data_IF_678906346860
#
_entry.id   IF_678906346860
#
_cell.length_a   1.000
_cell.length_b   1.000
_cell.length_c   1.000
_cell.angle_alpha   90.00
_cell.angle_beta   90.00
_cell.angle_gamma   90.00
#
_symmetry.space_group_name_H-M   'P 1'
#
loop_
_entity.id
_entity.type
_entity.pdbx_description
1 polymer ?
#
# COMPACT_ATOMS: atom_id res chain seq x y z
N UNK A 1 19.99 16.41 27.98
CA UNK A 1 19.30 17.43 26.95
C UNK A 1 18.39 16.89 25.82
N UNK A 2 17.25 16.46 26.11
CA UNK A 2 16.21 16.23 24.21
C UNK A 2 16.99 16.81 23.28
N UNK A 3 17.49 16.56 22.82
CA UNK A 3 17.77 17.32 21.52
C UNK A 3 16.93 16.43 20.08
N UNK A 4 15.75 17.46 20.32
CA UNK A 4 14.56 16.81 19.79
C UNK A 4 13.98 17.33 18.22
N UNK A 5 14.31 18.69 17.68
CA UNK A 5 13.91 19.61 16.62
C UNK A 5 15.29 20.69 16.33
N UNK A 6 16.06 20.87 17.18
CA UNK A 6 17.05 21.88 16.75
C UNK A 6 18.50 21.83 16.71
N UNK A 7 19.46 21.43 15.81
CA UNK A 7 20.55 21.29 16.02
C UNK A 7 21.51 22.40 15.30
N UNK A 8 22.13 23.14 16.16
CA UNK A 8 22.94 24.87 15.29
C UNK A 8 24.10 24.38 15.11
N UNK A 9 24.21 24.23 14.25
CA UNK A 9 25.87 24.46 13.78
C UNK A 9 26.65 25.42 14.40
N UNK A 10 27.95 25.47 14.58
CA UNK A 10 28.94 26.67 14.77
C UNK A 10 28.68 27.76 14.18
N UNK A 11 28.29 27.76 12.51
CA UNK A 11 27.97 28.84 12.43
C UNK A 11 26.68 29.80 12.30
N UNK A 12 25.90 29.27 13.04
CA UNK A 12 24.45 29.79 14.01
C UNK A 12 23.71 29.11 12.75
N UNK A 13 23.37 28.22 11.90
CA UNK A 13 22.55 27.39 11.20
C UNK A 13 21.68 26.70 11.83
N UNK A 14 20.56 26.64 11.74
CA UNK A 14 19.44 25.79 12.10
C UNK A 14 19.70 24.79 11.30
N UNK A 15 19.95 23.10 11.68
CA UNK A 15 19.52 21.83 10.99
C UNK A 15 18.29 20.93 11.72
N UNK A 16 18.11 20.50 10.79
CA UNK A 16 17.09 19.27 11.35
C UNK A 16 18.01 18.05 12.00
N UNK A 17 17.85 17.53 13.08
CA UNK A 17 18.25 16.72 13.84
C UNK A 17 18.57 15.77 12.86
N UNK A 18 19.89 15.25 12.66
CA UNK A 18 20.31 13.64 12.04
C UNK A 18 20.02 12.56 12.40
N UNK A 19 19.12 12.79 13.16
CA UNK A 19 18.70 11.45 14.06
C UNK A 19 17.48 10.74 13.44
N UNK A 20 16.70 12.23 12.91
CA UNK A 20 15.24 11.76 11.92
C UNK A 20 15.22 10.97 10.82
N UNK A 21 14.44 10.08 11.08
CA UNK A 21 13.93 9.07 10.18
C UNK A 21 13.14 9.85 8.91
N UNK A 22 13.80 10.29 7.95
CA UNK A 22 13.71 10.65 6.76
C UNK A 22 13.55 9.83 5.79
N UNK A 23 12.28 9.59 5.25
CA UNK A 23 11.81 8.91 3.68
C UNK A 23 11.97 9.86 3.02
N UNK A 24 12.72 9.85 1.62
CA UNK A 24 12.76 11.09 0.32
C UNK A 24 12.87 9.91 -0.59
N UNK A 25 12.14 11.16 -1.40
CA UNK A 25 11.91 9.97 -2.81
C UNK A 25 13.17 10.18 -3.64
N UNK A 26 13.31 8.99 -4.10
CA UNK A 26 13.97 8.54 -4.99
C UNK A 26 13.50 8.30 -6.70
N UNK A 27 12.59 7.73 -6.66
CA UNK A 27 12.22 7.70 -7.80
C UNK A 27 10.42 7.77 -8.08
N UNK A 28 10.08 8.18 -8.93
CA UNK A 28 8.97 8.58 -9.16
C UNK A 28 8.25 7.89 -10.95
N UNK A 29 7.25 7.27 -11.19
CA UNK A 29 6.92 6.96 -12.25
C UNK A 29 5.46 6.72 -12.76
N UNK A 30 5.23 5.78 -14.15
CA UNK A 30 3.60 5.80 -14.14
C UNK A 30 4.02 4.00 -14.64
N UNK A 31 2.99 2.92 -14.22
CA UNK A 31 2.61 2.00 -14.37
C UNK A 31 1.20 1.44 -14.88
N UNK A 32 1.08 0.50 -15.47
CA UNK A 32 -0.09 0.01 -15.88
C UNK A 32 -0.79 -0.99 -15.71
N UNK A 33 -2.20 -1.17 -15.70
CA UNK A 33 -2.92 -2.32 -15.46
C UNK A 33 -2.91 -3.31 -16.09
N UNK A 34 -2.33 -4.71 -16.22
CA UNK A 34 -2.23 -5.87 -16.88
C UNK A 34 -2.93 -6.96 -16.78
N UNK A 35 -3.23 -7.47 -17.51
CA UNK A 35 -4.30 -8.64 -17.74
C UNK A 35 -3.73 -9.70 -16.88
N UNK A 36 -3.33 -9.85 -15.37
CA UNK A 36 -2.75 -10.46 -14.64
C UNK A 36 -3.59 -10.68 -13.14
N UNK A 37 -4.00 -12.02 -13.37
CA UNK A 37 -4.80 -11.99 -12.01
C UNK A 37 -3.47 -12.41 -10.44
N UNK A 38 -4.16 -11.96 -9.19
CA UNK A 38 -3.31 -12.26 -8.68
C UNK A 38 -4.05 -12.68 -7.35
N UNK A 39 -4.11 -14.06 -7.07
CA UNK A 39 -5.49 -15.31 -6.60
C UNK A 39 -6.52 -15.33 -7.69
N UNK A 40 -7.71 -16.05 -7.00
CA UNK A 40 -8.54 -16.75 -8.27
C UNK A 40 -9.12 -15.59 -8.63
N UNK A 41 -9.41 -14.21 -7.68
CA UNK A 41 -10.59 -13.47 -8.03
C UNK A 41 -10.49 -11.96 -8.27
N UNK A 42 -9.14 -11.91 -7.83
CA UNK A 42 -8.73 -10.41 -8.40
C UNK A 42 -8.31 -10.45 -9.84
N UNK A 43 -8.74 -9.27 -10.72
CA UNK A 43 -9.36 -9.67 -12.25
C UNK A 43 -7.95 -9.39 -12.60
N UNK A 44 -7.45 -7.84 -12.37
CA UNK A 44 -6.25 -7.40 -12.73
C UNK A 44 -5.08 -6.97 -11.85
N UNK A 45 -3.97 -6.96 -12.14
CA UNK A 45 -3.26 -6.07 -11.47
C UNK A 45 -1.80 -4.92 -12.12
N UNK A 46 -1.25 -4.89 -11.42
CA UNK A 46 0.22 -4.06 -12.02
C UNK A 46 1.39 -4.32 -11.22
N UNK A 47 2.60 -4.12 -11.66
CA UNK A 47 3.86 -4.22 -10.85
C UNK A 47 4.19 -2.85 -10.80
N UNK A 48 4.76 -2.56 -9.16
CA UNK A 48 6.02 -1.54 -9.36
C UNK A 48 7.28 -2.25 -8.95
N UNK A 49 8.10 -1.10 -9.99
CA UNK A 49 9.81 -1.38 -9.75
C UNK A 49 9.72 -1.73 -7.94
N UNK A 50 10.24 -2.70 -7.84
CA UNK A 50 11.03 -2.54 -6.65
C UNK A 50 12.73 -1.94 -6.62
N UNK A 51 13.46 -2.01 -5.90
CA UNK A 51 14.65 -1.74 -5.93
C UNK A 51 15.15 -3.13 -4.75
N UNK A 52 16.61 -3.44 -5.69
CA UNK A 52 17.79 -3.96 -4.92
C UNK A 52 18.41 -3.25 -4.39
N UNK A 53 18.18 -1.67 -4.87
CA UNK A 53 19.42 -0.84 -4.21
C UNK A 53 18.28 -0.26 -3.23
N UNK A 54 17.33 -0.22 -2.92
CA UNK A 54 16.39 0.42 -1.74
C UNK A 54 15.76 -0.41 -1.46
N UNK A 55 15.43 -1.60 -0.52
CA UNK A 55 15.11 -2.69 -0.30
C UNK A 55 14.25 -2.42 1.03
N UNK A 56 14.29 -1.33 1.48
CA UNK A 56 13.13 -0.86 2.54
C UNK A 56 12.30 0.33 2.39
N UNK A 57 12.26 0.43 1.02
CA UNK A 57 11.68 1.62 0.35
C UNK A 57 10.21 1.13 0.44
N UNK A 58 9.59 2.75 1.09
CA UNK A 58 8.29 2.80 0.88
C UNK A 58 7.62 2.81 -0.49
N UNK A 59 6.36 2.82 -0.95
CA UNK A 59 5.76 2.82 -2.56
C UNK A 59 4.25 3.51 -1.87
N UNK A 60 4.04 4.97 -2.27
CA UNK A 60 2.89 5.64 -2.22
C UNK A 60 2.42 5.77 -3.78
N UNK A 61 1.04 5.43 -3.71
CA UNK A 61 -0.11 4.78 -4.60
C UNK A 61 -1.02 5.64 -5.34
N UNK A 62 -0.58 6.70 -6.30
CA UNK A 62 -2.17 7.85 -6.81
C UNK A 62 -1.93 7.16 -8.33
N UNK A 63 -3.53 7.98 -8.89
CA UNK A 63 -3.97 7.53 -10.30
C UNK A 63 -5.24 6.58 -9.97
N UNK A 64 -5.10 5.84 -10.72
CA UNK A 64 -6.20 4.73 -10.73
C UNK A 64 -7.69 5.15 -11.06
N UNK A 65 -7.89 6.38 -10.87
CA UNK A 65 -9.34 6.50 -11.16
C UNK A 65 -10.23 5.97 -10.46
N UNK A 66 -9.98 6.34 -9.12
CA UNK A 66 -11.38 5.85 -8.14
C UNK A 66 -11.49 4.37 -8.22
N UNK A 67 -10.32 3.52 -8.56
CA UNK A 67 -10.20 2.08 -8.48
C UNK A 67 -9.22 1.58 -7.72
N UNK A 68 -9.29 1.14 -6.20
CA UNK A 68 -8.78 0.57 -4.99
C UNK A 68 -7.60 -0.44 -5.54
N UNK A 69 -6.50 -0.37 -5.32
CA UNK A 69 -5.00 -1.39 -5.04
C UNK A 69 -4.72 -1.84 -3.94
N UNK A 70 -4.05 -2.78 -3.56
CA UNK A 70 -3.83 -3.45 -2.25
C UNK A 70 -2.78 -4.63 -2.97
N UNK A 71 -1.10 -4.29 -1.89
CA UNK A 71 -0.19 -4.89 -1.90
C UNK A 71 -0.27 -6.55 -2.25
N UNK A 72 -0.32 -7.14 -2.77
CA UNK A 72 -0.38 -8.62 -3.20
C UNK A 72 0.93 -9.90 -3.18
N UNK A 73 2.03 -9.16 -3.31
CA UNK A 73 3.36 -9.87 -2.83
C UNK A 73 4.35 -9.04 -3.66
N UNK A 74 5.67 -9.52 -3.24
CA UNK A 74 6.66 -9.76 -3.77
C UNK A 74 7.62 -10.28 -4.73
N UNK A 75 7.39 -10.25 -5.90
CA UNK A 75 6.98 -11.21 -7.55
C UNK A 75 8.85 -10.89 -8.14
N UNK A 76 8.86 -12.26 -8.67
CA UNK A 76 10.57 -12.18 -9.29
C UNK A 76 11.80 -11.99 -8.58
N UNK A 77 13.15 -12.22 -9.09
CA UNK A 77 14.29 -11.78 -8.60
C UNK A 77 14.16 -10.17 -8.25
N UNK A 78 13.51 -9.45 -8.71
CA UNK A 78 13.98 -8.19 -8.68
C UNK A 78 13.14 -7.31 -7.44
N UNK A 79 12.92 -7.22 -6.64
CA UNK A 79 11.80 -7.13 -5.69
C UNK A 79 10.56 -6.56 -6.25
N UNK A 80 9.92 -6.70 -7.15
CA UNK A 80 8.94 -5.91 -7.75
C UNK A 80 7.79 -6.19 -7.11
N UNK A 81 6.97 -5.48 -6.70
CA UNK A 81 5.84 -5.25 -5.80
C UNK A 81 4.63 -5.40 -6.64
N UNK A 82 4.06 -6.66 -6.46
CA UNK A 82 2.86 -6.81 -7.40
C UNK A 82 1.58 -5.97 -6.69
N UNK A 83 0.28 -4.97 -6.89
CA UNK A 83 -0.74 -4.53 -6.64
C UNK A 83 -2.06 -5.10 -6.94
N UNK A 84 -2.34 -6.04 -6.67
CA UNK A 84 -3.64 -6.84 -7.54
C UNK A 84 -5.19 -5.38 -6.74
N UNK A 85 -5.57 -5.17 -8.09
CA UNK A 85 -6.71 -3.77 -8.11
C UNK A 85 -8.29 -4.37 -9.07
N UNK A 86 -9.20 -3.60 -8.88
CA UNK A 86 -10.55 -3.77 -9.38
C UNK A 86 -10.32 -3.05 -10.50
N UNK A 87 -9.36 -2.07 -11.04
CA UNK A 87 -9.52 -1.25 -12.38
C UNK A 87 -9.41 -2.09 -13.43
N UNK A 88 -10.09 -1.62 -14.76
CA UNK A 88 -9.61 -2.12 -16.30
C UNK A 88 -8.43 -2.11 -17.20
N UNK A 89 -7.89 -3.25 -17.21
CA UNK A 89 -6.58 -3.09 -18.02
C UNK A 89 -6.25 -2.03 -18.93
N UNK A 90 -5.08 -1.25 -18.75
CA UNK A 90 -4.53 0.18 -18.91
C UNK A 90 -4.63 0.92 -18.17
N UNK A 91 -5.45 0.75 -17.10
CA UNK A 91 -5.51 2.12 -15.97
C UNK A 91 -4.50 2.37 -15.82
N UNK A 92 -3.67 3.73 -15.59
CA UNK A 92 -2.58 4.19 -15.40
C UNK A 92 -2.52 4.37 -13.56
N UNK A 93 -1.28 4.10 -13.20
CA UNK A 93 -1.10 4.21 -11.61
C UNK A 93 0.33 5.16 -11.32
N UNK A 94 0.31 5.73 -10.75
CA UNK A 94 1.80 6.87 -10.29
C UNK A 94 1.73 6.45 -8.96
N UNK A 95 3.31 5.89 -8.92
CA UNK A 95 4.26 5.51 -8.09
C UNK A 95 5.42 6.85 -7.66
N UNK A 96 5.50 6.25 -6.16
CA UNK A 96 6.98 7.26 -5.59
C UNK A 96 7.30 6.15 -5.07
N UNK A 97 8.61 6.27 -4.90
CA UNK A 97 8.98 5.26 -3.77
C UNK A 97 10.51 6.36 -3.43
N UNK A 98 9.88 6.20 -1.79
CA UNK A 98 10.61 6.74 -0.59
C UNK A 98 11.25 5.82 -0.01
N UNK A 99 12.77 5.90 0.40
CA UNK A 99 14.03 5.69 0.82
C UNK A 99 14.36 6.01 2.03
N UNK A 100 14.39 5.37 2.96
CA UNK A 100 14.94 6.10 4.34
C UNK A 100 16.38 6.36 3.83
N UNK A 101 16.56 7.70 4.37
CA UNK A 101 17.86 8.58 4.05
C UNK A 101 18.79 8.05 5.35
N UNK A 102 19.98 7.21 5.31
CA UNK A 102 20.56 7.74 6.40
C UNK A 102 21.88 8.69 5.97
N UNK A 103 22.02 9.76 4.44
CA UNK A 103 22.82 10.37 4.51
C UNK A 103 22.22 11.53 4.29
N UNK A 104 22.38 13.35 4.39
CA UNK A 104 22.32 14.34 3.54
C UNK A 104 23.47 14.70 2.74
N UNK A 105 22.63 15.08 1.37
CA UNK A 105 23.71 15.34 0.60
C UNK A 105 24.36 16.07 1.09
N UNK A 106 25.44 16.53 1.07
CA UNK A 106 26.42 17.78 0.81
C UNK A 106 26.21 19.29 0.67
N UNK A 107 24.70 19.24 0.43
CA UNK A 107 24.01 20.56 -0.30
C UNK A 107 23.71 21.46 0.93
N UNK A 108 23.53 22.92 0.60
CA UNK A 108 23.17 23.70 1.60
C UNK A 108 21.75 23.19 1.37
N UNK A 109 21.01 22.58 2.75
CA UNK A 109 19.99 21.90 2.80
C UNK A 109 20.11 23.32 4.36
N UNK A 110 18.80 24.17 4.18
CA UNK A 110 17.75 24.94 5.50
C UNK A 110 16.96 25.60 4.84
N UNK A 111 15.92 25.51 6.02
CA UNK A 111 14.39 26.05 5.86
C UNK A 111 14.68 27.37 4.74
N UNK A 112 15.96 27.60 4.79
CA UNK A 112 16.47 28.93 4.46
C UNK A 112 17.60 29.17 3.92
N UNK A 113 18.07 29.29 2.33
CA UNK A 113 19.45 29.25 1.46
C UNK A 113 19.13 31.17 1.36
N UNK A 114 20.56 31.82 1.41
CA UNK A 114 20.20 33.05 1.24
C UNK A 114 21.29 32.91 -0.28
N UNK A 115 20.63 33.32 -1.56
CA UNK A 115 21.49 33.33 -3.18
C UNK A 115 22.43 33.91 -2.68
N UNK A 116 23.39 34.20 -3.71
CA UNK A 116 24.57 34.69 -3.46
C UNK A 116 24.45 36.57 -4.11
N UNK A 117 22.46 37.05 -4.25
CA UNK A 117 22.06 37.96 -4.45
C UNK A 117 21.49 38.70 -2.67
N UNK A 118 21.78 38.00 -1.98
CA UNK A 118 20.87 38.38 -0.34
C UNK A 118 19.38 37.68 -0.53
N UNK A 119 18.76 36.93 -1.65
CA UNK A 119 17.74 36.85 -1.27
C UNK A 119 17.08 35.47 -1.13
N UNK A 120 16.21 35.41 0.32
CA UNK A 120 15.92 33.61 0.76
C UNK A 120 15.42 32.92 -0.58
N UNK A 121 15.77 31.70 -0.24
CA UNK A 121 15.21 30.79 -1.19
C UNK A 121 15.41 29.64 -0.44
N UNK A 122 13.94 28.71 -0.61
CA UNK A 122 14.16 27.60 -0.13
C UNK A 122 14.56 26.35 -1.18
N UNK A 123 16.00 25.78 -0.88
CA UNK A 123 16.67 24.64 -1.58
C UNK A 123 16.61 23.41 -0.87
N UNK A 124 15.29 22.57 -1.48
CA UNK A 124 15.31 21.08 -1.11
C UNK A 124 15.95 20.38 -2.04
N UNK A 125 17.10 19.93 -2.47
CA UNK A 125 17.70 19.12 -3.25
C UNK A 125 16.86 17.38 -3.10
N UNK A 126 15.95 17.88 -1.69
CA UNK A 126 15.32 16.34 -1.19
C UNK A 126 13.90 16.54 -1.35
N UNK A 127 13.23 15.45 -1.74
CA UNK A 127 11.54 15.65 -1.72
C UNK A 127 10.97 14.86 -0.28
N UNK A 128 10.88 14.74 0.67
CA UNK A 128 10.57 14.13 1.94
C UNK A 128 9.17 14.03 1.81
N UNK A 129 9.06 12.46 2.20
CA UNK A 129 8.03 12.28 2.17
C UNK A 129 6.83 12.60 3.42
N UNK A 130 5.73 13.42 2.93
CA UNK A 130 5.16 13.97 3.79
C UNK A 130 3.38 13.07 3.72
N UNK A 131 3.92 12.71 4.98
CA UNK A 131 2.55 12.16 5.90
C UNK A 131 1.72 12.82 6.63
N UNK A 132 0.33 13.33 5.71
CA UNK A 132 -0.61 13.94 6.47
C UNK A 132 -1.63 13.32 7.71
N UNK A 133 -1.53 11.61 7.16
CA UNK A 133 -2.52 11.03 8.53
C UNK A 133 -2.57 9.57 8.18
N UNK A 134 -2.75 8.52 9.05
CA UNK A 134 -2.85 7.45 8.76
C UNK A 134 -4.45 7.29 8.84
N UNK A 135 -4.88 6.10 7.93
CA UNK A 135 -6.17 5.60 7.34
C UNK A 135 -5.74 3.89 8.48
N UNK A 136 -6.85 3.49 9.39
CA UNK A 136 -6.80 2.53 10.18
C UNK A 136 -7.98 1.89 10.00
N UNK A 137 -8.05 0.54 9.73
CA UNK A 137 -9.58 -0.25 9.52
C UNK A 137 -9.17 -1.61 10.03
N UNK A 138 -9.88 -2.28 10.85
CA UNK A 138 -10.03 -3.59 11.16
C UNK A 138 -11.23 -4.35 9.79
N UNK A 139 -11.88 -3.46 10.12
CA UNK A 139 -13.25 -3.92 9.33
C UNK A 139 -13.39 -3.98 7.83
N UNK A 140 -14.59 -4.23 7.01
CA UNK A 140 -15.19 -4.18 6.29
C UNK A 140 -15.44 -2.89 5.27
N UNK A 141 -15.60 -1.83 6.23
CA UNK A 141 -15.70 -0.46 6.48
C UNK A 141 -14.92 0.27 5.77
N UNK A 142 -15.33 1.27 4.65
CA UNK A 142 -14.22 2.30 3.93
C UNK A 142 -14.48 3.38 4.72
N UNK A 143 -13.21 3.59 5.02
CA UNK A 143 -12.60 4.97 5.72
C UNK A 143 -12.38 5.89 4.83
N UNK A 144 -12.47 7.32 4.75
CA UNK A 144 -11.88 8.20 3.59
C UNK A 144 -11.19 9.42 4.78
N UNK A 145 -10.66 9.97 4.18
CA UNK A 145 -10.13 11.34 4.58
C UNK A 145 -9.50 12.35 3.43
N UNK A 146 -10.14 13.58 3.62
CA UNK A 146 -10.09 14.51 2.38
C UNK A 146 -9.40 15.60 2.71
N UNK A 147 -8.48 15.97 1.45
CA UNK A 147 -7.47 17.38 1.79
C UNK A 147 -8.21 17.96 0.62
N UNK A 148 -8.62 18.66 0.33
CA UNK A 148 -8.76 19.93 -0.67
C UNK A 148 -7.44 20.67 -1.11
N UNK A 149 -7.38 21.03 -2.52
CA UNK A 149 -6.23 21.53 -2.95
C UNK A 149 -4.87 21.01 -2.87
N UNK A 150 -5.10 19.63 -2.33
CA UNK A 150 -3.87 18.52 -2.24
C UNK A 150 -3.92 17.85 -3.66
N UNK A 151 -2.77 16.83 -3.84
CA UNK A 151 -2.64 15.52 -4.74
C UNK A 151 -1.77 14.71 -3.75
N UNK A 152 -2.80 13.95 -3.49
CA UNK A 152 -2.30 12.55 -2.70
C UNK A 152 -2.03 11.30 -3.49
N UNK A 153 -1.42 10.29 -2.37
CA UNK A 153 -1.41 9.29 -3.03
C UNK A 153 -1.45 8.19 -1.88
N UNK A 154 -1.27 7.12 -1.92
CA UNK A 154 -1.58 6.56 -0.32
C UNK A 154 -0.32 5.42 -0.26
N UNK A 155 0.36 5.06 0.87
CA UNK A 155 1.42 3.69 0.89
C UNK A 155 0.81 3.11 2.04
N UNK A 156 0.50 1.96 1.73
CA UNK A 156 0.24 0.39 2.69
C UNK A 156 2.49 -0.07 3.07
N UNK A 157 2.19 -0.05 3.92
CA UNK A 157 3.44 -0.94 4.59
C UNK A 157 3.41 -2.23 4.71
N UNK A 158 2.56 -2.64 5.04
CA UNK A 158 2.61 -4.28 4.97
C UNK A 158 1.52 -4.56 4.69
N UNK A 159 1.13 -6.14 4.25
CA UNK A 159 0.20 -6.86 3.81
C UNK A 159 -1.83 -6.56 5.19
N UNK A 160 -2.83 -6.48 4.15
CA UNK A 160 -3.84 -6.25 5.08
C UNK A 160 -5.06 -7.16 4.32
N UNK A 161 -5.54 -7.89 5.35
CA UNK A 161 -6.85 -8.63 4.93
C UNK A 161 -7.81 -9.19 5.93
N UNK A 162 -8.12 -9.81 5.32
CA UNK A 162 -8.63 -11.36 6.86
C UNK A 162 -9.04 -12.24 5.37
N UNK A 163 -9.04 -13.65 6.49
CA UNK A 163 -9.96 -14.99 5.83
C UNK A 163 -11.24 -15.03 7.00
N UNK A 164 -12.02 -15.47 6.22
CA UNK A 164 -13.01 -15.75 7.26
C UNK A 164 -14.01 -17.23 6.87
N UNK A 165 -14.01 -18.29 7.67
CA UNK A 165 -14.70 -19.52 7.35
C UNK A 165 -16.06 -19.26 7.15
N UNK A 166 -16.22 -19.47 5.99
CA UNK A 166 -17.50 -19.53 5.72
C UNK A 166 -18.30 -21.16 6.37
N UNK A 167 -19.71 -21.49 5.90
CA UNK A 167 -19.92 -22.76 5.47
C UNK A 167 -19.79 -23.79 5.14
N UNK A 168 -19.18 -25.12 5.63
CA UNK A 168 -18.81 -26.31 5.23
C UNK A 168 -20.30 -26.51 3.65
N UNK A 169 -19.25 -26.84 2.61
CA UNK A 169 -20.44 -27.01 1.64
C UNK A 169 -20.06 -28.89 1.04
N UNK A 170 -20.85 -29.45 0.49
CA UNK A 170 -20.64 -30.55 -0.17
C UNK A 170 -20.22 -30.16 -1.89
N UNK A 171 -19.01 -31.05 -2.16
CA UNK A 171 -18.77 -30.23 -3.74
C UNK A 171 -19.77 -30.51 -4.77
N UNK A 172 -21.29 -31.18 -4.46
CA UNK A 172 -22.28 -31.97 -5.67
C UNK A 172 -23.50 -31.19 -5.58
N UNK A 173 -23.38 -29.84 -5.33
CA UNK A 173 -24.98 -29.35 -5.76
C UNK A 173 -25.18 -27.96 -4.69
N UNK A 174 -24.72 -27.64 -3.30
CA UNK A 174 -25.48 -26.83 -2.45
C UNK A 174 -25.00 -27.16 -1.08
N UNK A 175 -25.42 -25.68 -0.26
CA UNK A 175 -25.35 -26.12 1.28
C UNK A 175 -26.10 -26.40 1.63
N UNK A 176 -25.97 -28.02 2.44
CA UNK A 176 -26.48 -28.56 3.58
C UNK A 176 -26.31 -28.42 4.69
N UNK A 177 -27.41 -28.29 5.62
CA UNK A 177 -27.20 -28.41 6.74
C UNK A 177 -26.47 -30.28 7.72
N UNK A 178 -25.33 -30.34 7.59
CA UNK A 178 -24.83 -31.60 8.67
C UNK A 178 -25.40 -32.06 9.73
N UNK A 179 -26.49 -32.87 9.76
CA UNK A 179 -26.67 -33.55 10.96
C UNK A 179 -25.34 -34.24 11.63
N UNK A 180 -24.41 -33.85 12.77
CA UNK A 180 -23.65 -34.47 13.67
C UNK A 180 -23.79 -35.93 14.34
N UNK A 181 -25.02 -36.23 13.45
CA UNK A 181 -25.65 -37.89 13.78
C UNK A 181 -25.36 -38.94 13.14
N UNK A 182 -25.34 -38.78 12.07
CA UNK A 182 -26.19 -39.57 10.58
C UNK A 182 -24.14 -39.99 10.03
N UNK A 183 -23.23 -40.56 10.14
CA UNK A 183 -22.09 -41.02 9.54
C UNK A 183 -22.75 -41.90 8.59
N UNK A 184 -22.88 -41.84 7.43
CA UNK A 184 -23.95 -43.00 6.26
C UNK A 184 -23.96 -42.49 4.65
N UNK A 185 -23.59 -41.15 4.41
CA UNK A 185 -23.12 -40.93 2.94
C UNK A 185 -22.06 -41.00 2.28
N UNK A 186 -21.34 -41.81 1.83
CA UNK A 186 -20.37 -42.06 1.09
C UNK A 186 -19.97 -40.82 -0.05
N UNK A 187 -18.44 -40.81 0.24
CA UNK A 187 -18.04 -39.73 -0.66
C UNK A 187 -18.17 -38.51 -1.15
N UNK A 188 -18.76 -37.91 0.13
CA UNK A 188 -18.75 -36.54 -0.32
C UNK A 188 -17.69 -35.84 -0.10
N UNK A 189 -17.18 -34.73 -1.03
CA UNK A 189 -16.24 -33.84 -0.74
C UNK A 189 -16.58 -32.53 -0.20
N UNK A 190 -16.47 -32.45 0.94
CA UNK A 190 -16.69 -31.09 1.69
C UNK A 190 -15.60 -30.69 1.38
N UNK A 191 -15.84 -29.15 1.81
CA UNK A 191 -15.08 -27.92 1.61
C UNK A 191 -15.76 -26.92 2.31
N UNK A 192 -14.28 -26.00 2.78
CA UNK A 192 -14.94 -24.71 3.09
C UNK A 192 -15.29 -23.59 2.31
N UNK A 193 -15.91 -22.68 2.13
CA UNK A 193 -16.42 -21.61 1.26
C UNK A 193 -15.35 -20.59 2.67
N UNK A 194 -14.60 -20.08 1.80
CA UNK A 194 -13.18 -18.90 2.50
C UNK A 194 -14.05 -17.34 2.33
N UNK A 195 -14.49 -16.32 3.01
CA UNK A 195 -14.28 -14.96 2.67
C UNK A 195 -13.28 -14.68 2.79
N UNK A 196 -12.48 -14.54 1.44
CA UNK A 196 -10.74 -13.61 1.98
C UNK A 196 -10.81 -12.46 0.84
N UNK A 197 -10.26 -11.60 1.95
CA UNK A 197 -10.42 -10.12 0.97
C UNK A 197 -8.88 -9.66 1.88
N UNK A 198 -8.11 -9.09 0.23
CA UNK A 198 -6.76 -8.10 0.93
C UNK A 198 -7.76 -6.85 0.84
N UNK A 199 -6.69 -5.69 1.68
CA UNK A 199 -7.60 -4.79 1.93
C UNK A 199 -6.30 -3.63 1.58
N UNK A 200 -7.04 -2.25 0.93
CA UNK A 200 -5.71 -1.37 -0.17
C UNK A 200 -6.64 -0.11 -0.08
N UNK A 201 -5.87 0.45 -1.13
CA UNK A 201 -6.18 2.25 -0.91
C UNK A 201 -6.79 2.45 -2.28
N UNK A 202 -7.51 3.98 -2.43
CA UNK A 202 -7.94 3.94 -3.88
C UNK A 202 -7.84 5.48 -3.52
N UNK A 203 -8.34 6.65 -4.59
CA UNK A 203 -8.10 7.97 -4.97
C UNK A 203 -9.46 8.27 -5.50
N UNK A 204 -10.07 9.25 -4.63
CA UNK A 204 -11.11 10.20 -5.33
C UNK A 204 -11.22 11.47 -5.29
N UNK A 205 -12.21 12.22 -6.18
CA UNK A 205 -12.63 13.68 -5.68
C UNK A 205 -11.00 14.39 -6.90
N UNK A 206 -10.51 13.65 -7.60
CA UNK A 206 -9.41 14.35 -8.44
C UNK A 206 -8.02 13.72 -7.80
N UNK A 207 -7.94 13.40 -6.89
CA UNK A 207 -6.46 12.61 -6.05
C UNK A 207 -6.70 13.49 -4.80
N UNK A 208 -7.83 14.37 -4.38
CA UNK A 208 -7.95 14.93 -2.83
C UNK A 208 -8.28 14.46 -2.22
N UNK A 209 -8.85 13.35 -2.15
CA UNK A 209 -9.24 11.68 -1.09
C UNK A 209 -9.00 10.75 -0.91
N UNK A 210 -8.30 10.31 -0.09
CA UNK A 210 -7.85 9.21 -0.01
C UNK A 210 -8.77 7.93 0.53
N UNK A 211 -9.29 6.97 0.63
CA UNK A 211 -10.13 5.92 0.89
C UNK A 211 -9.14 4.56 1.27
N UNK A 212 -9.95 3.37 1.87
CA UNK A 212 -9.98 2.40 1.91
C UNK A 212 -10.54 1.24 1.70
N UNK A 213 -10.47 0.61 0.58
CA UNK A 213 -11.57 -0.56 0.59
C UNK A 213 -11.00 -2.02 -0.04
N UNK A 214 -11.39 -2.88 0.45
CA UNK A 214 -11.31 -4.45 0.18
C UNK A 214 -11.28 -4.39 -1.47
N UNK A 215 -10.53 -5.26 -1.66
CA UNK A 215 -9.68 -5.63 -3.10
C UNK A 215 -9.62 -7.68 -3.30
N UNK A 216 -10.42 -7.73 -4.52
CA UNK A 216 -10.52 -9.13 -4.60
C UNK A 216 -11.41 -9.67 -4.14
N UNK A 217 -12.12 -10.80 -4.67
CA UNK A 217 -13.63 -11.31 -3.53
C UNK A 217 -12.99 -12.51 -3.41
N UNK A 218 -11.74 -13.11 -3.05
CA UNK A 218 -11.55 -14.47 -2.66
C UNK A 218 -12.15 -15.35 -1.95
N UNK A 219 -13.55 -15.64 -2.64
CA UNK A 219 -14.48 -17.19 -2.08
C UNK A 219 -13.71 -18.59 -2.64
N UNK A 220 -12.54 -18.92 -2.14
CA UNK A 220 -12.26 -19.88 -2.60
C UNK A 220 -12.45 -21.07 -1.62
N UNK A 221 -12.82 -21.99 -2.19
CA UNK A 221 -13.25 -23.79 -1.71
C UNK A 221 -11.56 -24.40 -1.42
N UNK A 222 -11.48 -24.25 -0.16
CA UNK A 222 -9.87 -25.19 0.42
C UNK A 222 -10.33 -26.89 0.46
N UNK A 223 -10.07 -27.49 -0.19
CA UNK A 223 -10.42 -29.03 -0.14
C UNK A 223 -10.15 -29.35 -1.73
N UNK A 224 -9.88 -31.10 -2.01
CA UNK A 224 -10.66 -31.69 -1.19
C UNK A 224 -9.50 -32.93 -0.41
N UNK A 225 -9.91 -32.77 0.65
CA UNK A 225 -9.95 -34.05 1.44
C UNK A 225 -10.32 -33.76 2.78
N UNK A 226 -10.65 -34.88 3.81
CA UNK A 226 -11.36 -35.01 4.99
C UNK A 226 -10.50 -33.86 5.90
N UNK A 227 -10.15 -32.70 5.99
CA UNK A 227 -9.79 -31.74 7.19
C UNK A 227 -10.88 -31.60 7.98
N UNK A 228 -11.15 -32.10 8.97
CA UNK A 228 -12.22 -32.08 10.16
C UNK A 228 -12.21 -30.49 10.78
N UNK A 229 -10.85 -29.63 10.28
CA UNK A 229 -10.58 -28.33 11.30
C UNK A 229 -11.21 -27.34 10.43
N UNK A 230 -12.34 -26.70 10.81
CA UNK A 230 -12.38 -25.38 10.37
C UNK A 230 -11.21 -24.77 10.54
N UNK A 231 -10.12 -24.39 9.28
CA UNK A 231 -9.61 -23.23 9.75
C UNK A 231 -9.43 -22.13 10.42
N UNK A 232 -8.75 -21.73 10.73
CA UNK A 232 -8.95 -20.83 11.89
C UNK A 232 -9.47 -18.96 10.72
N UNK A 233 -9.99 -18.29 11.65
CA UNK A 233 -10.42 -16.98 10.96
C UNK A 233 -9.00 -16.24 11.38
N UNK A 234 -8.84 -14.94 10.75
CA UNK A 234 -7.86 -14.03 10.83
C UNK A 234 -8.07 -12.72 10.19
N UNK A 235 -7.72 -11.77 10.70
CA UNK A 235 -7.80 -10.18 10.38
C UNK A 235 -6.54 -9.55 10.46
N UNK A 236 -6.30 -8.86 9.02
CA UNK A 236 -5.28 -8.17 9.52
C UNK A 236 -5.71 -6.85 9.32
N UNK A 237 -5.72 -5.87 10.32
CA UNK A 237 -5.65 -4.23 10.28
C UNK A 237 -5.19 -3.68 8.89
N UNK A 238 -5.93 -2.84 8.08
CA UNK A 238 -5.00 -1.90 7.18
C UNK A 238 -4.43 -0.70 7.61
N UNK A 239 -3.37 -0.54 7.46
CA UNK A 239 -2.70 0.60 7.85
C UNK A 239 -2.50 1.19 6.40
N UNK A 240 -2.50 2.32 6.15
CA UNK A 240 -2.58 3.26 5.28
C UNK A 240 -2.39 4.93 4.98
N UNK A 241 -0.89 5.51 4.88
CA UNK A 241 -0.60 6.32 5.07
C UNK A 241 -0.94 7.18 3.72
N UNK A 242 -1.85 8.40 4.13
CA UNK A 242 -1.94 9.57 2.90
C UNK A 242 -0.85 10.44 3.24
N UNK A 243 -0.48 10.41 1.57
CA UNK A 243 1.09 11.01 1.41
C UNK A 243 0.43 12.10 0.39
N UNK A 244 1.00 12.99 0.85
CA UNK A 244 1.10 14.57 0.02
C UNK A 244 1.99 14.08 -1.06
N UNK A 245 1.91 14.06 -2.28
CA UNK A 245 2.75 14.56 -3.31
C UNK A 245 2.45 15.88 -4.35
N UNK A 246 1.67 16.85 -3.80
CA UNK A 246 1.25 17.99 -4.26
C UNK A 246 3.03 18.39 -4.96
N UNK A 247 2.92 18.71 -6.25
CA UNK A 247 4.29 19.06 -6.94
C UNK A 247 5.28 18.21 -7.07
N UNK A 248 4.87 17.24 -6.40
CA UNK A 248 6.08 16.03 -7.18
C UNK A 248 5.76 15.65 -8.49
N UNK A 249 7.11 15.69 -9.35
CA UNK A 249 6.89 15.05 -10.66
C UNK A 249 6.94 13.91 -10.80
N UNK A 250 6.38 13.07 -11.73
CA UNK A 250 6.31 11.81 -12.10
C UNK A 250 7.22 11.42 -13.22
N UNK A 251 7.95 10.02 -13.25
CA UNK A 251 8.79 9.70 -14.23
C UNK A 251 10.14 10.43 -13.82
N UNK A 252 10.49 10.78 -12.55
CA UNK A 252 12.00 11.11 -12.42
C UNK A 252 12.43 10.33 -11.22
N UNK A 253 14.11 10.21 -11.32
CA UNK A 253 15.06 9.99 -10.69
C UNK A 253 15.53 10.77 -10.37
N UNK A 254 16.05 10.83 -8.60
CA UNK A 254 16.53 11.67 -7.90
C UNK A 254 17.85 10.81 -7.00
N UNK A 255 18.67 11.95 -7.22
CA UNK A 255 20.33 11.72 -6.18
C UNK A 255 20.29 11.50 -4.75
#
# INVERSE_FOLDING_TARGET
>A
MAVGFETFEPSGKLQISSEMLIYVLRLSGTTFVENFQVGNTCPTSFAVPGSQTYPNALIALSGGGGHAAAIAGVYGAASTRRYGTTAPVGTPFNYYLFERSNTYPPTNFGIEVLKQTGEIVFSTSQRVMRVLQVLETEDVGSVAANFPGRQLAWCQGAWAGHRIAGPLIENSGGPVIVDPGAPGEGDAQYTWNNDGKIYGGYLANGGATVGTQQISFDDVTIGPTPDPTQPPDYILPLKLFIVDVTGLPVGVQFY
#
